data_IF_719245035071
#
_entry.id   IF_719245035071
#
_cell.length_a   1.000
_cell.length_b   1.000
_cell.length_c   1.000
_cell.angle_alpha   90.00
_cell.angle_beta   90.00
_cell.angle_gamma   90.00
#
_symmetry.space_group_name_H-M   'P 1'
#
loop_
_entity.id
_entity.type
_entity.pdbx_description
1 polymer ?
#
# COMPACT_ATOMS: atom_id res chain seq x y z
N UNK A 1 -8.67 39.72 -28.70
CA UNK A 1 -7.62 40.64 -27.40
C UNK A 1 -6.74 39.59 -27.33
N UNK A 2 -5.50 39.32 -26.68
CA UNK A 2 -4.82 38.42 -25.81
C UNK A 2 -4.77 39.53 -24.30
N UNK A 3 -5.66 38.54 -23.42
CA UNK A 3 -5.89 38.82 -22.17
C UNK A 3 -4.38 38.67 -21.44
N UNK A 4 -3.64 39.40 -21.20
CA UNK A 4 -2.21 39.23 -21.09
C UNK A 4 -2.48 37.91 -19.73
N UNK A 5 -1.36 37.24 -19.48
CA UNK A 5 -1.43 36.15 -18.78
C UNK A 5 -1.53 37.07 -17.08
N UNK A 6 -1.20 38.03 -16.79
CA UNK A 6 -1.24 38.72 -15.59
C UNK A 6 -2.79 39.25 -15.43
N UNK A 7 -3.59 39.45 -16.15
CA UNK A 7 -4.68 39.79 -16.06
C UNK A 7 -5.78 39.03 -15.76
N UNK A 8 -5.36 38.04 -16.45
CA UNK A 8 -6.39 36.98 -16.15
C UNK A 8 -6.08 35.89 -14.81
N UNK A 9 -4.63 36.15 -14.27
CA UNK A 9 -4.83 35.54 -13.06
C UNK A 9 -4.78 36.38 -12.15
N UNK A 10 -5.15 38.02 -11.93
CA UNK A 10 -5.58 38.90 -11.57
C UNK A 10 -6.95 39.23 -10.88
N UNK A 11 -7.88 38.87 -12.05
CA UNK A 11 -9.14 38.53 -12.03
C UNK A 11 -9.62 36.92 -11.11
N UNK A 12 -8.80 36.37 -11.78
CA UNK A 12 -9.12 34.56 -11.11
C UNK A 12 -9.34 35.18 -9.38
N UNK A 13 -8.28 35.72 -9.13
CA UNK A 13 -7.79 36.00 -7.77
C UNK A 13 -8.86 36.90 -7.12
N UNK A 14 -9.54 38.15 -8.23
CA UNK A 14 -10.57 38.71 -7.02
C UNK A 14 -11.83 38.09 -7.11
N UNK A 15 -12.20 37.24 -7.81
CA UNK A 15 -13.35 36.38 -8.54
C UNK A 15 -13.28 34.99 -6.94
N UNK A 16 -12.10 34.99 -6.87
CA UNK A 16 -12.04 33.98 -5.50
C UNK A 16 -12.11 34.16 -4.51
N UNK A 17 -11.57 35.90 -3.99
CA UNK A 17 -11.86 36.44 -3.07
C UNK A 17 -13.85 37.03 -2.92
N UNK A 18 -14.15 37.27 -3.82
CA UNK A 18 -15.39 37.59 -3.88
C UNK A 18 -16.44 36.37 -3.56
N UNK A 19 -15.85 34.84 -3.89
CA UNK A 19 -16.94 33.69 -3.65
C UNK A 19 -16.04 33.81 -2.26
N UNK A 20 -15.17 34.24 -1.35
CA UNK A 20 -14.86 33.50 -0.16
C UNK A 20 -15.48 34.91 0.75
N UNK A 21 -15.55 35.47 0.60
CA UNK A 21 -16.78 36.79 1.15
C UNK A 21 -17.86 36.47 1.61
N UNK A 22 -18.67 35.98 0.28
CA UNK A 22 -20.03 35.35 -0.31
C UNK A 22 -19.76 34.43 0.82
N UNK A 23 -18.88 33.31 0.48
CA UNK A 23 -18.78 32.23 1.52
C UNK A 23 -18.85 32.41 2.90
N UNK A 24 -18.21 32.84 3.30
CA UNK A 24 -18.16 34.13 4.48
C UNK A 24 -19.55 34.36 5.44
N UNK A 25 -20.40 35.02 4.31
CA UNK A 25 -21.52 35.55 4.93
C UNK A 25 -22.66 34.49 4.64
N UNK A 26 -22.39 33.23 4.15
CA UNK A 26 -23.51 31.71 4.38
C UNK A 26 -22.48 31.26 5.53
N UNK A 27 -21.61 31.28 5.85
CA UNK A 27 -20.66 30.34 7.07
C UNK A 27 -21.28 30.86 8.20
N UNK A 28 -22.09 31.59 8.50
CA UNK A 28 -22.42 32.23 10.28
C UNK A 28 -23.04 31.51 10.87
N UNK A 29 -24.22 30.51 10.13
CA UNK A 29 -24.83 29.28 10.84
C UNK A 29 -24.59 27.93 10.71
N UNK A 30 -23.53 27.21 10.25
CA UNK A 30 -23.24 26.03 9.64
C UNK A 30 -22.19 24.91 10.60
N UNK A 31 -22.48 23.62 10.74
CA UNK A 31 -21.44 22.89 11.25
C UNK A 31 -20.47 22.60 10.02
N UNK A 32 -20.73 22.73 8.91
CA UNK A 32 -19.99 22.48 7.65
C UNK A 32 -18.69 23.81 7.30
N UNK A 33 -18.62 24.20 8.05
CA UNK A 33 -17.33 25.20 8.41
C UNK A 33 -16.15 24.56 8.38
N UNK A 34 -15.97 23.50 8.87
CA UNK A 34 -14.67 22.66 9.26
C UNK A 34 -14.36 22.09 7.76
N UNK A 35 -15.16 20.91 7.12
CA UNK A 35 -15.40 20.57 6.07
C UNK A 35 -15.17 21.57 4.88
N UNK A 36 -15.49 22.70 4.56
CA UNK A 36 -15.65 24.03 3.64
C UNK A 36 -14.39 24.63 3.94
N UNK A 37 -13.85 24.73 5.00
CA UNK A 37 -12.25 25.14 5.58
C UNK A 37 -10.95 24.10 4.97
N UNK A 38 -11.09 23.55 5.44
CA UNK A 38 -10.57 21.60 5.21
C UNK A 38 -10.44 22.10 3.82
N UNK A 39 -11.45 21.74 2.50
CA UNK A 39 -11.97 21.64 1.45
C UNK A 39 -10.99 22.98 0.64
N UNK A 40 -11.27 24.06 1.27
CA UNK A 40 -10.28 25.53 1.14
C UNK A 40 -8.88 25.78 1.24
N UNK A 41 -8.43 24.97 2.16
CA UNK A 41 -7.19 24.82 2.46
C UNK A 41 -6.30 24.06 1.58
N UNK A 42 -7.34 22.39 1.19
CA UNK A 42 -6.83 21.57 0.45
C UNK A 42 -6.63 22.54 -1.40
N UNK A 43 -7.80 23.33 -1.21
CA UNK A 43 -7.85 23.84 -2.64
C UNK A 43 -6.31 24.99 -3.19
N UNK A 44 -6.66 25.48 -2.02
CA UNK A 44 -4.97 26.47 -1.62
C UNK A 44 -3.66 25.60 -1.87
N UNK A 45 -3.59 24.17 -1.81
CA UNK A 45 -2.54 23.59 -1.12
C UNK A 45 -2.14 22.67 -3.29
N UNK A 46 -3.43 22.18 -3.22
CA UNK A 46 -3.84 21.85 -4.97
C UNK A 46 -3.18 23.33 -5.79
N UNK A 47 -3.79 24.10 -5.28
CA UNK A 47 -3.57 25.64 -6.23
C UNK A 47 -2.88 26.03 -6.49
N UNK A 48 -1.48 26.27 -4.98
CA UNK A 48 -0.29 26.34 -5.01
C UNK A 48 1.01 25.42 -5.97
N UNK A 49 0.62 23.89 -5.75
CA UNK A 49 1.38 23.23 -6.06
C UNK A 49 0.73 23.09 -7.51
N UNK A 50 -0.63 23.42 -8.26
CA UNK A 50 -0.76 24.16 -9.48
C UNK A 50 -0.46 25.05 -10.08
N UNK A 51 0.03 25.88 -9.22
CA UNK A 51 0.76 27.72 -9.43
C UNK A 51 1.96 27.17 -10.02
N UNK A 52 2.72 26.57 -8.80
CA UNK A 52 4.13 25.94 -9.37
C UNK A 52 3.99 25.36 -10.71
N UNK A 53 3.12 24.22 -10.79
CA UNK A 53 2.97 23.96 -11.77
C UNK A 53 2.17 24.79 -13.43
N UNK A 54 1.82 25.40 -13.44
CA UNK A 54 0.78 26.65 -14.18
C UNK A 54 2.07 27.21 -14.86
N UNK A 55 3.22 27.60 -13.91
CA UNK A 55 3.93 28.10 -14.20
C UNK A 55 5.34 27.30 -15.35
N UNK A 56 5.09 26.25 -15.29
CA UNK A 56 5.27 25.12 -16.33
C UNK A 56 4.42 24.73 -17.67
N UNK A 57 3.04 25.29 -17.71
CA UNK A 57 2.00 24.63 -18.97
C UNK A 57 2.22 25.76 -19.72
N UNK A 58 2.89 27.26 -19.37
CA UNK A 58 3.36 28.40 -20.25
C UNK A 58 3.59 27.57 -21.66
N UNK A 59 4.24 26.35 -21.33
CA UNK A 59 4.46 25.35 -22.15
C UNK A 59 3.62 24.08 -22.60
N UNK A 60 3.01 24.00 -23.24
CA UNK A 60 1.97 22.17 -23.59
C UNK A 60 2.42 21.38 -23.19
N UNK A 61 2.10 20.72 -22.38
CA UNK A 61 1.80 18.96 -21.87
C UNK A 61 0.51 18.39 -21.65
N UNK A 62 0.00 17.67 -22.80
CA UNK A 62 -1.02 16.71 -22.67
C UNK A 62 -1.19 15.89 -21.72
N UNK A 63 -2.33 15.97 -20.88
CA UNK A 63 -2.59 14.78 -19.84
C UNK A 63 -3.46 13.52 -20.62
N UNK A 64 -3.17 13.42 -21.47
CA UNK A 64 -4.30 12.92 -22.44
C UNK A 64 -3.04 11.34 -23.25
N UNK A 65 -2.31 11.01 -22.18
CA UNK A 65 -2.15 9.24 -22.96
C UNK A 65 -2.99 8.20 -22.45
N UNK A 66 -3.71 8.15 -23.06
CA UNK A 66 -4.33 6.63 -23.10
C UNK A 66 -3.35 5.50 -22.57
N UNK A 67 -3.40 4.61 -21.48
CA UNK A 67 -2.48 3.60 -20.51
C UNK A 67 -1.98 2.49 -22.05
N UNK A 68 -3.16 2.44 -22.87
CA UNK A 68 -2.93 1.43 -23.93
C UNK A 68 -2.09 2.50 -24.62
N UNK A 69 -1.61 3.59 -25.27
CA UNK A 69 -0.15 3.83 -25.84
C UNK A 69 0.95 3.81 -25.40
N UNK A 70 1.04 3.76 -23.70
CA UNK A 70 2.26 3.62 -23.19
C UNK A 70 2.19 2.46 -23.47
N UNK A 71 1.72 1.05 -23.44
CA UNK A 71 1.84 -0.80 -22.97
C UNK A 71 2.56 -0.69 -24.64
N UNK A 72 2.14 -0.37 -26.12
CA UNK A 72 2.19 -0.25 -27.16
C UNK A 72 3.90 0.15 -27.50
N UNK A 73 4.24 1.33 -27.21
CA UNK A 73 5.62 1.91 -26.54
C UNK A 73 6.33 0.91 -26.28
N UNK A 74 6.19 0.61 -24.79
CA UNK A 74 6.97 -0.08 -23.89
C UNK A 74 7.46 -1.41 -24.97
N UNK A 75 6.67 -2.36 -24.74
CA UNK A 75 6.31 -3.43 -25.99
C UNK A 75 7.65 -3.43 -27.16
N UNK A 76 7.35 -2.24 -27.94
CA UNK A 76 7.98 -1.94 -29.08
C UNK A 76 9.46 -1.56 -28.55
N UNK A 77 9.74 -1.17 -27.33
CA UNK A 77 11.04 -0.89 -27.36
C UNK A 77 11.64 -2.29 -26.14
N UNK A 78 11.14 -3.32 -25.82
CA UNK A 78 11.09 -4.74 -25.20
C UNK A 78 10.89 -5.28 -26.81
N UNK A 79 10.96 -5.10 -28.17
CA UNK A 79 10.76 -5.90 -29.70
C UNK A 79 9.92 -7.04 -29.01
N UNK A 80 9.23 -7.19 -28.13
CA UNK A 80 7.69 -7.88 -28.00
C UNK A 80 6.49 -7.37 -28.94
N UNK A 81 6.10 -8.30 -29.69
CA UNK A 81 5.15 -8.12 -30.90
C UNK A 81 3.66 -8.65 -29.78
N UNK A 82 2.78 -7.71 -29.26
CA UNK A 82 1.17 -8.12 -29.36
C UNK A 82 0.60 -8.88 -30.19
N UNK A 83 0.07 -9.67 -28.93
CA UNK A 83 -0.96 -10.53 -30.21
C UNK A 83 -2.40 -10.68 -29.37
N UNK A 84 -2.57 -10.49 -28.18
CA UNK A 84 -3.86 -10.25 -27.49
C UNK A 84 -3.32 -9.62 -25.62
N UNK A 85 -4.57 -9.98 -24.71
CA UNK A 85 -4.55 -9.37 -23.17
C UNK A 85 -5.39 -10.04 -22.56
N UNK A 86 -6.01 -10.56 -21.54
CA UNK A 86 -6.64 -10.61 -20.53
C UNK A 86 -6.23 -9.77 -19.49
N UNK A 87 -7.60 -9.36 -18.65
CA UNK A 87 -7.20 -9.34 -17.01
C UNK A 87 -6.82 -10.27 -16.41
N UNK A 88 -5.89 -9.68 -15.39
CA UNK A 88 -5.50 -10.09 -13.72
C UNK A 88 -6.21 -9.54 -13.17
N UNK A 89 -6.98 -10.24 -12.09
CA UNK A 89 -7.34 -9.86 -11.16
C UNK A 89 -6.31 -8.45 -10.66
N UNK A 90 -6.91 -7.35 -10.81
CA UNK A 90 -5.86 -6.10 -9.97
C UNK A 90 -6.21 -5.21 -8.66
N UNK A 91 -5.16 -4.84 -8.54
CA UNK A 91 -5.37 -3.97 -7.46
C UNK A 91 -5.98 -3.07 -7.65
N UNK A 92 -6.53 -1.96 -6.37
CA UNK A 92 -7.33 -0.66 -6.40
C UNK A 92 -7.04 0.45 -7.21
N UNK A 93 -5.44 0.76 -7.49
CA UNK A 93 -4.84 1.91 -8.17
C UNK A 93 -4.31 1.39 -9.16
N UNK A 94 -3.98 0.27 -9.86
CA UNK A 94 -3.40 -0.23 -11.34
C UNK A 94 -4.12 -1.49 -11.74
N UNK A 95 -3.95 -1.30 -13.33
CA UNK A 95 -4.66 -2.37 -14.09
C UNK A 95 -3.09 -3.47 -14.28
N UNK A 96 -3.45 -4.29 -14.05
CA UNK A 96 -2.66 -6.11 -13.96
C UNK A 96 -3.55 -6.60 -14.96
N UNK A 97 -2.48 -6.85 -16.62
CA UNK A 97 -2.70 -7.48 -17.62
C UNK A 97 -1.86 -8.66 -18.22
N UNK A 98 -2.67 -9.99 -18.04
CA UNK A 98 -1.76 -10.75 -18.98
C UNK A 98 -1.54 -10.77 -20.58
N UNK A 99 -0.33 -10.47 -21.01
CA UNK A 99 -0.47 -10.34 -22.65
C UNK A 99 0.35 -11.09 -23.18
N UNK A 100 -0.37 -11.54 -24.33
CA UNK A 100 0.28 -12.78 -25.01
C UNK A 100 0.73 -12.17 -26.53
N UNK A 101 2.07 -12.80 -26.13
CA UNK A 101 3.12 -12.08 -27.39
C UNK A 101 3.46 -13.46 -28.58
N UNK A 102 3.89 -12.77 -29.77
CA UNK A 102 4.14 -13.38 -31.05
C UNK A 102 5.39 -13.86 -30.61
N UNK A 103 6.08 -15.09 -30.89
CA UNK A 103 6.86 -15.46 -30.99
C UNK A 103 7.70 -15.88 -31.97
N UNK A 104 7.51 -15.49 -33.10
CA UNK A 104 8.51 -15.11 -34.04
C UNK A 104 9.97 -15.81 -34.70
N UNK A 105 10.43 -14.57 -34.75
CA UNK A 105 12.03 -15.00 -34.92
C UNK A 105 12.60 -14.68 -34.13
N UNK A 106 12.14 -14.31 -32.78
CA UNK A 106 12.94 -13.59 -31.48
C UNK A 106 12.48 -14.68 -30.35
N UNK A 107 13.27 -14.66 -29.54
CA UNK A 107 13.16 -16.02 -28.34
C UNK A 107 12.35 -14.66 -27.06
N UNK A 108 10.76 -14.21 -27.48
CA UNK A 108 10.49 -13.93 -26.09
C UNK A 108 9.59 -14.89 -25.89
N UNK A 109 9.29 -14.59 -24.26
CA UNK A 109 8.12 -15.66 -23.29
C UNK A 109 6.94 -15.39 -24.26
N UNK A 110 5.86 -17.07 -24.31
CA UNK A 110 4.63 -17.09 -25.08
C UNK A 110 4.00 -15.10 -24.20
N UNK A 111 4.09 -15.03 -22.82
CA UNK A 111 3.60 -14.20 -22.18
C UNK A 111 3.94 -13.36 -21.50
N UNK A 112 3.60 -12.04 -21.00
CA UNK A 112 4.24 -11.65 -19.79
C UNK A 112 2.94 -10.69 -19.36
N UNK A 113 3.45 -10.37 -17.57
CA UNK A 113 2.43 -9.39 -17.14
C UNK A 113 2.83 -7.92 -17.52
N UNK A 114 1.87 -7.20 -17.56
CA UNK A 114 1.90 -5.66 -18.11
C UNK A 114 1.35 -5.08 -16.62
N UNK A 115 2.25 -4.32 -15.85
CA UNK A 115 0.94 -3.84 -14.92
C UNK A 115 1.09 -2.10 -15.29
N UNK A 116 -0.28 -1.40 -15.37
CA UNK A 116 0.05 0.02 -15.34
C UNK A 116 -0.98 0.94 -14.18
N UNK A 117 -0.87 1.94 -14.47
CA UNK A 117 -1.17 2.90 -13.36
C UNK A 117 -2.92 3.25 -14.06
N UNK A 118 -4.35 3.35 -12.76
CA UNK A 118 -5.09 3.84 -13.68
C UNK A 118 -5.45 4.67 -14.64
N UNK A 119 -6.58 4.85 -15.26
CA UNK A 119 -6.48 5.77 -16.02
C UNK A 119 -7.79 6.99 -15.38
N UNK A 120 -7.91 6.78 -14.19
CA UNK A 120 -8.73 7.84 -13.08
C UNK A 120 -7.42 8.66 -12.59
N UNK A 121 -7.60 9.82 -12.96
CA UNK A 121 -6.60 11.06 -12.81
C UNK A 121 -6.20 11.14 -11.06
N UNK A 122 -7.60 11.10 -10.65
CA UNK A 122 -7.82 11.01 -9.24
C UNK A 122 -6.94 9.93 -9.01
N UNK A 123 -6.96 8.65 -9.05
CA UNK A 123 -6.31 7.38 -8.64
C UNK A 123 -4.80 7.86 -8.45
N UNK A 124 -4.18 7.63 -10.12
CA UNK A 124 -3.07 8.32 -9.96
C UNK A 124 -2.47 9.62 -9.31
N UNK A 125 -2.82 10.26 -9.26
CA UNK A 125 -2.25 11.37 -8.20
C UNK A 125 -2.30 10.86 -6.92
N UNK A 126 -3.47 9.98 -5.96
CA UNK A 126 -3.27 9.63 -5.11
C UNK A 126 -1.98 8.57 -4.80
N UNK A 127 -1.72 7.66 -5.65
CA UNK A 127 -1.19 6.61 -5.79
C UNK A 127 0.05 6.62 -5.91
N UNK A 128 0.39 8.06 -6.69
CA UNK A 128 1.94 8.03 -7.25
C UNK A 128 3.23 8.26 -6.75
N UNK A 129 3.18 8.28 -5.37
CA UNK A 129 4.19 7.24 -4.62
C UNK A 129 4.70 6.07 -4.85
N UNK A 130 3.42 5.23 -4.53
CA UNK A 130 3.67 3.52 -4.72
C UNK A 130 3.95 3.84 -6.39
N UNK A 131 3.79 4.38 -7.13
CA UNK A 131 4.23 4.15 -8.64
C UNK A 131 5.71 3.94 -8.44
N UNK A 132 6.15 5.33 -8.43
CA UNK A 132 7.50 5.92 -8.14
C UNK A 132 8.59 4.48 -7.24
N UNK A 133 7.41 3.89 -5.99
CA UNK A 133 8.83 3.20 -5.27
C UNK A 133 8.35 1.88 -5.94
N UNK A 134 7.95 1.23 -6.64
CA UNK A 134 7.82 -0.27 -7.12
C UNK A 134 8.71 -0.27 -8.49
N UNK A 135 8.40 1.34 -9.25
CA UNK A 135 9.57 1.19 -10.55
C UNK A 135 10.95 1.70 -9.78
N UNK A 136 10.80 2.15 -8.67
CA UNK A 136 12.47 2.20 -8.61
C UNK A 136 13.40 1.16 -7.90
N UNK A 137 11.90 0.43 -7.24
CA UNK A 137 12.53 -0.95 -6.40
C UNK A 137 13.02 -1.70 -7.55
N UNK A 138 12.16 -2.23 -8.75
CA UNK A 138 12.66 -3.05 -9.46
C UNK A 138 13.88 -2.92 -10.54
N UNK A 139 13.99 -0.98 -10.47
CA UNK A 139 15.28 -0.52 -11.63
C UNK A 139 16.72 -0.94 -10.85
N UNK A 140 16.29 -0.44 -9.00
CA UNK A 140 17.32 -0.34 -8.20
C UNK A 140 18.05 -1.41 -7.72
N UNK A 141 16.82 -2.19 -6.75
CA UNK A 141 17.08 -3.06 -5.38
C UNK A 141 16.33 -4.60 -5.91
N UNK A 142 15.94 -5.05 -6.49
CA UNK A 142 15.60 -6.28 -7.11
C UNK A 142 16.45 -7.23 -7.41
N UNK A 143 17.40 -6.99 -8.23
CA UNK A 143 18.22 -7.68 -8.27
C UNK A 143 20.01 -7.71 -7.07
N UNK A 144 19.46 -7.03 -6.28
CA UNK A 144 20.32 -7.50 -5.38
C UNK A 144 20.08 -8.30 -3.83
N UNK A 145 18.73 -8.68 -4.18
CA UNK A 145 17.78 -9.26 -2.98
C UNK A 145 18.47 -11.09 -3.24
N UNK A 146 18.74 -11.92 -2.09
CA UNK A 146 18.88 -12.95 -2.53
C UNK A 146 17.54 -14.26 -2.19
N UNK A 147 16.56 -14.05 -3.08
CA UNK A 147 15.38 -13.99 -3.07
C UNK A 147 14.63 -14.43 -4.46
N UNK A 148 14.06 -15.25 -5.21
CA UNK A 148 13.28 -14.66 -6.39
C UNK A 148 12.61 -13.48 -6.84
N UNK A 149 12.64 -13.16 -7.64
CA UNK A 149 12.50 -11.83 -8.23
C UNK A 149 11.84 -12.08 -9.75
N UNK A 150 10.48 -12.19 -10.00
CA UNK A 150 10.23 -11.61 -11.29
C UNK A 150 11.20 -11.28 -12.19
N UNK A 151 11.32 -11.95 -13.22
CA UNK A 151 12.09 -11.38 -14.60
C UNK A 151 11.71 -9.47 -15.21
N UNK A 152 11.91 -8.50 -14.83
CA UNK A 152 12.20 -7.30 -15.04
C UNK A 152 12.31 -6.87 -17.12
N UNK A 153 10.89 -6.76 -17.39
CA UNK A 153 11.68 -6.44 -19.10
C UNK A 153 11.85 -4.94 -19.52
N UNK A 154 10.27 -4.27 -18.81
CA UNK A 154 10.59 -2.62 -18.80
C UNK A 154 9.92 -2.44 -17.32
N UNK A 155 10.40 -1.01 -17.31
CA UNK A 155 9.69 -0.56 -15.76
C UNK A 155 10.19 1.12 -15.56
N UNK A 156 8.85 1.66 -15.79
CA UNK A 156 8.84 3.45 -16.04
C UNK A 156 7.95 3.95 -15.58
N UNK A 157 8.51 5.19 -14.92
CA UNK A 157 7.82 5.92 -14.02
C UNK A 157 7.44 7.38 -14.21
N UNK A 158 6.80 7.91 -14.68
CA UNK A 158 6.24 9.01 -15.49
C UNK A 158 5.99 10.28 -14.47
N UNK A 159 6.69 11.53 -13.57
CA UNK A 159 6.76 12.06 -12.43
C UNK A 159 5.43 13.11 -13.06
N UNK A 160 5.47 13.10 -14.25
CA UNK A 160 4.60 14.31 -14.63
C UNK A 160 3.00 13.69 -15.25
N UNK A 161 2.98 12.69 -15.47
CA UNK A 161 1.68 11.89 -15.95
C UNK A 161 1.67 10.97 -14.56
N UNK A 162 2.13 11.39 -13.92
CA UNK A 162 1.88 10.17 -12.05
C UNK A 162 1.47 8.93 -12.51
N UNK A 163 2.45 7.94 -14.03
CA UNK A 163 1.59 6.75 -14.60
C UNK A 163 3.22 6.28 -14.27
N UNK A 164 2.98 5.04 -14.14
CA UNK A 164 4.06 3.79 -14.32
C UNK A 164 2.92 2.79 -15.65
N UNK A 165 4.55 1.92 -16.03
CA UNK A 165 4.48 1.24 -16.65
C UNK A 165 5.44 0.21 -16.36
N UNK A 166 5.28 -1.25 -15.75
CA UNK A 166 6.36 -2.60 -15.53
C UNK A 166 5.68 -3.67 -16.79
N UNK A 167 6.55 -4.38 -17.43
CA UNK A 167 6.36 -5.94 -17.99
C UNK A 167 7.26 -6.26 -17.70
N UNK A 168 6.49 -7.47 -16.57
CA UNK A 168 7.97 -8.73 -16.45
C UNK A 168 7.34 -9.85 -16.65
N UNK A 169 8.26 -10.95 -16.15
CA UNK A 169 7.99 -12.33 -16.34
C UNK A 169 6.52 -12.77 -15.94
N UNK A 170 5.90 -13.57 -16.63
CA UNK A 170 4.53 -14.13 -16.10
C UNK A 170 4.64 -15.17 -15.60
N UNK A 171 5.13 -15.29 -13.76
CA UNK A 171 5.07 -16.28 -13.29
C UNK A 171 3.34 -17.14 -13.18
N UNK A 172 2.64 -16.79 -13.30
CA UNK A 172 1.13 -17.08 -13.53
C UNK A 172 1.03 -18.98 -13.99
N UNK A 173 1.61 -19.43 -14.39
CA UNK A 173 1.33 -21.19 -14.21
C UNK A 173 1.49 -21.42 -12.79
N UNK A 174 2.07 -20.52 -11.73
CA UNK A 174 1.49 -20.59 -10.41
C UNK A 174 0.56 -19.99 -9.57
N UNK A 175 0.28 -20.92 -8.27
CA UNK A 175 -1.35 -20.88 -7.46
C UNK A 175 -0.81 -19.28 -6.95
N UNK A 176 -1.94 -18.55 -6.63
CA UNK A 176 -1.40 -17.82 -5.46
C UNK A 176 -0.95 -18.24 -4.27
N UNK A 177 -0.22 -17.95 -3.13
CA UNK A 177 -0.12 -18.45 -1.75
C UNK A 177 -1.26 -18.81 -1.04
N UNK A 178 -2.27 -18.22 -1.18
CA UNK A 178 -3.72 -18.47 -0.80
C UNK A 178 -3.96 -19.89 -1.33
N UNK A 179 -3.98 -20.02 -2.86
CA UNK A 179 -4.30 -20.79 -3.28
C UNK A 179 -3.67 -22.47 -2.77
N UNK A 180 -2.27 -21.86 -2.98
CA UNK A 180 -1.14 -23.20 -2.21
C UNK A 180 -1.78 -23.84 -1.18
N UNK A 181 -1.80 -22.64 -0.29
CA UNK A 181 -2.32 -23.23 1.35
C UNK A 181 -3.00 -23.85 1.01
N UNK A 182 -4.17 -23.54 0.53
CA UNK A 182 -6.07 -24.36 0.68
C UNK A 182 -5.20 -25.63 0.32
N UNK A 183 -4.75 -26.03 -1.12
CA UNK A 183 -4.62 -27.04 -1.71
C UNK A 183 -3.24 -27.98 -1.12
N UNK A 184 -2.30 -27.36 -1.03
CA UNK A 184 -1.15 -28.19 -0.14
C UNK A 184 -1.64 -29.32 0.84
N UNK A 185 -0.71 -30.24 1.05
CA UNK A 185 -0.77 -31.46 1.83
C UNK A 185 -0.76 -31.00 3.05
N UNK A 186 0.47 -29.64 2.88
CA UNK A 186 1.33 -29.52 4.18
C UNK A 186 1.19 -28.12 3.67
N UNK A 187 -0.04 -27.32 4.72
CA UNK A 187 0.09 -26.03 4.82
C UNK A 187 0.51 -24.98 5.10
N UNK A 188 1.64 -25.71 6.22
CA UNK A 188 2.44 -24.99 7.28
C UNK A 188 3.89 -24.83 6.84
N UNK A 189 4.35 -26.01 6.06
CA UNK A 189 5.40 -25.71 4.99
C UNK A 189 5.42 -24.61 4.14
N UNK A 190 4.41 -24.06 3.50
CA UNK A 190 3.91 -23.14 2.51
C UNK A 190 4.38 -22.03 3.47
N UNK A 191 3.06 -21.89 4.83
CA UNK A 191 3.52 -20.33 5.22
C UNK A 191 5.27 -20.17 6.11
N UNK A 192 5.52 -21.54 6.84
CA UNK A 192 7.47 -21.40 6.96
C UNK A 192 8.19 -21.05 5.99
N UNK A 193 8.13 -21.26 4.71
CA UNK A 193 9.05 -21.03 3.36
C UNK A 193 8.62 -19.20 3.20
N UNK A 194 7.18 -19.44 3.46
CA UNK A 194 6.75 -17.43 3.35
C UNK A 194 8.08 -16.86 4.46
N UNK A 195 7.51 -17.29 5.46
CA UNK A 195 8.58 -16.52 6.58
C UNK A 195 10.00 -16.65 6.15
N UNK A 196 10.67 -17.93 5.81
CA UNK A 196 12.20 -17.68 5.43
C UNK A 196 12.32 -17.05 4.01
N UNK A 197 11.52 -17.20 3.16
CA UNK A 197 11.74 -15.76 2.62
C UNK A 197 11.75 -14.36 3.09
N UNK A 198 11.00 -14.07 3.69
CA UNK A 198 11.34 -12.78 4.19
C UNK A 198 12.15 -12.52 5.28
N UNK A 199 13.07 -13.28 5.97
CA UNK A 199 14.45 -13.45 6.75
C UNK A 199 15.51 -13.26 5.78
N UNK A 200 15.48 -14.07 4.62
CA UNK A 200 16.69 -13.45 3.67
C UNK A 200 16.57 -12.77 3.20
N UNK A 201 15.47 -12.09 2.64
CA UNK A 201 14.94 -10.61 1.93
C UNK A 201 15.76 -9.64 2.81
N UNK A 202 14.64 -9.55 4.18
CA UNK A 202 15.54 -8.83 5.20
C UNK A 202 17.27 -8.89 5.63
N UNK A 203 17.79 -9.94 5.57
CA UNK A 203 18.89 -10.15 5.85
C UNK A 203 20.00 -9.23 5.09
N UNK A 204 19.43 -8.96 3.68
CA UNK A 204 20.16 -8.06 2.66
C UNK A 204 20.56 -6.74 3.19
N UNK A 205 19.86 -6.31 3.84
CA UNK A 205 19.53 -4.81 4.42
C UNK A 205 19.87 -4.44 5.87
N UNK A 206 20.35 -5.48 6.57
CA UNK A 206 19.95 -5.66 8.27
C UNK A 206 20.81 -4.49 8.63
N UNK A 207 20.22 -4.14 10.05
CA UNK A 207 21.27 -3.27 11.01
C UNK A 207 21.62 -2.19 10.86
N UNK A 208 21.39 -1.52 10.36
CA UNK A 208 20.58 0.27 10.41
C UNK A 208 19.84 0.78 11.38
N UNK A 209 20.19 1.31 12.48
CA UNK A 209 19.57 2.00 13.01
C UNK A 209 19.02 3.93 12.54
N UNK A 210 18.56 4.35 13.32
CA UNK A 210 17.12 5.54 12.73
C UNK A 210 18.40 6.76 12.50
N UNK A 211 19.78 6.69 13.14
CA UNK A 211 20.81 7.02 13.84
C UNK A 211 21.90 6.89 12.79
N UNK A 212 21.67 5.73 11.91
CA UNK A 212 22.85 5.69 11.24
C UNK A 212 22.78 4.94 9.91
N UNK A 213 21.21 4.81 9.53
CA UNK A 213 20.60 4.69 8.28
C UNK A 213 20.86 5.68 7.24
N UNK A 214 21.41 6.72 7.45
CA UNK A 214 21.75 7.85 6.10
C UNK A 214 23.20 7.14 5.93
N UNK A 215 23.57 6.89 6.29
CA UNK A 215 25.30 6.53 6.31
C UNK A 215 25.13 4.56 6.35
N UNK A 216 23.97 3.86 6.02
CA UNK A 216 24.02 2.47 5.69
C UNK A 216 23.77 2.09 4.13
N UNK A 217 24.01 0.69 3.73
CA UNK A 217 23.39 0.72 2.51
C UNK A 217 22.22 0.96 2.01
N UNK A 218 21.34 0.93 3.15
CA UNK A 218 20.11 1.14 3.07
C UNK A 218 19.76 3.18 2.61
N UNK A 219 20.81 3.71 2.91
CA UNK A 219 20.83 5.09 3.38
C UNK A 219 20.68 5.61 1.60
N UNK A 220 21.10 5.06 0.72
CA UNK A 220 21.32 5.77 -0.45
C UNK A 220 19.74 5.54 -1.22
N UNK A 221 19.13 5.00 -0.54
CA UNK A 221 17.41 4.49 -1.20
C UNK A 221 16.55 5.58 -0.90
N UNK A 222 16.85 6.93 -0.96
CA UNK A 222 15.59 7.92 0.30
C UNK A 222 14.51 7.99 -0.12
N UNK A 223 14.07 7.43 -1.48
CA UNK A 223 12.73 7.06 -1.99
C UNK A 223 12.29 6.22 -1.24
N UNK A 224 12.53 5.50 -0.36
CA UNK A 224 11.87 4.49 0.26
C UNK A 224 10.65 4.57 1.39
N UNK A 225 9.84 4.50 1.50
CA UNK A 225 8.80 4.82 2.12
C UNK A 225 9.08 4.70 3.31
N UNK A 226 8.83 5.86 4.38
CA UNK A 226 9.39 5.97 6.03
C UNK A 226 10.78 6.72 6.17
N UNK A 227 11.66 6.75 4.72
CA UNK A 227 12.30 7.00 5.18
C UNK A 227 12.72 8.66 5.81
N UNK A 228 12.32 9.37 5.04
CA UNK A 228 12.19 10.95 5.14
C UNK A 228 11.28 10.85 6.70
N UNK A 229 10.33 10.12 7.05
CA UNK A 229 9.63 10.50 8.48
C UNK A 229 11.23 9.72 9.67
N UNK A 230 11.66 8.77 9.46
CA UNK A 230 12.68 8.40 10.09
C UNK A 230 13.79 9.20 10.25
N UNK A 231 14.29 10.14 9.28
CA UNK A 231 15.71 11.05 9.32
C UNK A 231 15.08 12.23 9.42
N UNK A 232 13.61 12.63 10.32
CA UNK A 232 12.72 14.33 10.86
C UNK A 232 12.40 14.96 9.22
N UNK A 233 12.19 14.53 8.49
CA UNK A 233 12.25 14.84 7.21
C UNK A 233 10.55 14.92 6.49
N UNK A 234 10.17 16.26 5.93
CA UNK A 234 8.66 16.03 5.31
C UNK A 234 7.37 15.67 5.96
N UNK A 235 7.70 16.52 7.73
CA UNK A 235 6.19 16.93 8.58
C UNK A 235 5.01 16.77 7.66
N UNK A 236 4.98 17.43 6.77
CA UNK A 236 3.76 18.00 6.17
C UNK A 236 3.36 16.87 5.06
N UNK A 237 3.95 16.03 4.82
CA UNK A 237 3.51 14.40 4.43
C UNK A 237 2.97 13.28 5.56
N UNK A 238 3.95 13.31 6.34
CA UNK A 238 3.72 12.76 7.70
C UNK A 238 2.21 13.03 8.40
N UNK A 239 2.12 14.47 8.28
CA UNK A 239 0.88 15.00 9.08
C UNK A 239 -0.57 14.12 8.36
N UNK A 240 -0.04 14.55 6.72
CA UNK A 240 -1.37 14.02 5.93
C UNK A 240 -1.65 13.01 5.75
N UNK A 241 -0.30 12.29 5.89
CA UNK A 241 -1.02 10.62 6.25
C UNK A 241 -1.80 10.47 7.36
N UNK A 242 -1.19 10.84 8.29
CA UNK A 242 -2.12 10.73 10.54
C UNK A 242 -3.59 11.33 9.78
N UNK A 243 -3.92 12.40 9.14
CA UNK A 243 -4.98 13.10 8.97
C UNK A 243 -5.99 12.41 7.48
N UNK A 244 -5.23 11.90 7.25
CA UNK A 244 -5.70 10.91 5.95
C UNK A 244 -6.81 9.95 6.64
N UNK A 245 -5.61 8.74 7.26
CA UNK A 245 -6.29 7.80 8.65
C UNK A 245 -7.17 8.11 9.60
N UNK A 246 -7.17 9.63 10.04
CA UNK A 246 -8.28 9.90 11.33
C UNK A 246 -9.65 10.43 10.23
N UNK A 247 -9.29 10.35 8.81
CA UNK A 247 -10.45 10.85 8.13
C UNK A 247 -11.10 9.64 8.38
N UNK A 248 -10.71 8.70 7.44
CA UNK A 248 -11.21 7.13 7.30
C UNK A 248 -12.14 6.78 8.21
N UNK A 249 -11.29 6.48 9.65
CA UNK A 249 -11.33 6.30 11.17
C UNK A 249 -12.74 6.83 11.27
N UNK A 250 -12.66 8.06 10.93
CA UNK A 250 -13.86 9.05 11.35
C UNK A 250 -15.26 8.73 10.88
N UNK A 251 -15.05 8.49 9.61
CA UNK A 251 -15.97 7.55 8.19
C UNK A 251 -16.67 6.29 8.82
N UNK A 252 -15.43 5.57 9.10
CA UNK A 252 -16.02 4.46 9.29
C UNK A 252 -16.60 4.38 11.20
N UNK A 253 -16.34 4.78 12.43
CA UNK A 253 -17.19 5.08 13.37
C UNK A 253 -18.45 5.86 13.02
N UNK A 254 -18.55 7.00 11.86
CA UNK A 254 -19.81 7.23 11.66
C UNK A 254 -21.02 6.49 11.29
N UNK A 255 -20.44 4.84 10.60
CA UNK A 255 -21.22 4.16 10.00
C UNK A 255 -21.33 2.94 11.35
N UNK A 256 -20.93 2.75 12.16
CA UNK A 256 -21.06 2.09 13.34
C UNK A 256 -22.35 3.10 14.09
N UNK A 257 -23.17 1.42 14.58
CA UNK A 257 -24.57 2.13 15.52
C UNK A 257 -23.66 2.75 16.61
N UNK A 258 -24.65 3.66 17.21
CA UNK A 258 -24.86 4.81 18.23
C UNK A 258 -24.35 4.44 19.54
N UNK A 259 -25.00 3.01 19.67
CA UNK A 259 -24.32 2.26 20.90
C UNK A 259 -22.87 1.83 20.89
N UNK A 260 -21.88 2.43 21.55
CA UNK A 260 -20.33 1.81 21.77
C UNK A 260 -20.33 1.40 23.28
N UNK A 261 -20.52 -0.06 22.75
CA UNK A 261 -20.08 -0.96 23.34
C UNK A 261 -19.84 -2.30 23.36
N UNK A 262 -19.83 -3.16 23.27
CA UNK A 262 -19.48 -4.77 22.75
C UNK A 262 -20.51 -4.71 21.58
N UNK A 263 -20.36 -4.53 20.51
CA UNK A 263 -21.27 -4.09 18.84
C UNK A 263 -20.77 -5.25 17.98
N UNK A 264 -21.39 -6.04 17.34
CA UNK A 264 -21.47 -6.73 16.32
C UNK A 264 -21.65 -5.85 15.16
N UNK A 265 -20.80 -5.63 14.06
CA UNK A 265 -21.13 -5.02 13.21
C UNK A 265 -20.42 -5.03 11.99
N UNK A 266 -20.98 -5.71 10.81
CA UNK A 266 -20.60 -6.52 9.93
C UNK A 266 -19.97 -7.70 10.10
N UNK A 267 -20.48 -8.46 10.98
CA UNK A 267 -20.24 -9.54 11.62
C UNK A 267 -18.25 -9.44 12.08
N UNK A 268 -18.11 -8.06 12.41
CA UNK A 268 -16.83 -7.88 13.03
C UNK A 268 -17.24 -7.47 14.51
N UNK A 269 -16.58 -7.96 15.86
CA UNK A 269 -17.05 -7.43 17.32
C UNK A 269 -16.07 -6.20 17.49
N UNK A 270 -16.25 -5.12 17.82
CA UNK A 270 -15.68 -4.07 18.14
C UNK A 270 -15.88 -3.96 19.25
N UNK A 271 -14.96 -4.31 20.46
CA UNK A 271 -15.18 -4.08 21.38
C UNK A 271 -15.08 -2.55 21.75
N UNK A 272 -15.36 -1.88 22.98
CA UNK A 272 -15.31 -0.74 23.17
C UNK A 272 -13.72 -0.30 23.43
N UNK A 273 -12.69 -1.40 23.89
CA UNK A 273 -10.91 -0.88 24.53
C UNK A 273 -10.65 -1.38 23.04
N UNK A 274 -11.12 -1.91 21.76
CA UNK A 274 -10.24 -1.63 20.20
C UNK A 274 -10.72 -0.20 19.59
N UNK A 275 -11.67 0.12 20.29
CA UNK A 275 -12.46 2.03 19.40
C UNK A 275 -11.43 2.38 19.84
N UNK A 276 -11.31 2.34 21.33
CA UNK A 276 -10.67 3.90 22.63
C UNK A 276 -8.99 3.61 22.15
N UNK A 277 -8.68 2.22 21.63
CA UNK A 277 -7.20 2.05 21.56
C UNK A 277 -7.01 3.24 19.89
N UNK A 278 -7.67 2.34 19.02
CA UNK A 278 -7.53 3.06 17.62
C UNK A 278 -7.75 4.72 17.94
N UNK A 279 -8.59 5.37 18.67
CA UNK A 279 -8.57 6.79 19.26
C UNK A 279 -7.46 7.21 19.90
N UNK A 280 -6.58 6.26 20.63
CA UNK A 280 -5.68 6.87 21.40
C UNK A 280 -4.32 6.43 20.34
N UNK A 281 -4.36 5.60 19.37
CA UNK A 281 -2.79 5.88 18.66
C UNK A 281 -3.17 6.86 17.64
N UNK A 282 -4.21 7.11 16.82
CA UNK A 282 -4.28 8.42 15.77
C UNK A 282 -4.29 9.38 16.62
N UNK A 283 -4.85 9.92 18.15
CA UNK A 283 -4.76 11.07 18.65
C UNK A 283 -3.03 10.92 19.09
N UNK A 284 -2.39 10.37 19.37
CA UNK A 284 -0.93 9.85 19.90
C UNK A 284 -0.22 10.08 18.75
N UNK A 285 -0.33 10.26 17.42
CA UNK A 285 0.58 10.41 15.81
C UNK A 285 0.72 11.23 15.67
N UNK A 286 1.31 11.84 16.65
CA UNK A 286 1.86 13.31 16.48
C UNK A 286 3.17 13.19 15.88
N UNK A 287 3.75 14.02 15.46
CA UNK A 287 4.90 14.41 14.58
C UNK A 287 6.30 14.20 15.40
N UNK A 288 5.96 15.22 16.97
CA UNK A 288 6.95 15.19 17.89
C UNK A 288 6.82 13.57 18.46
N UNK A 289 5.90 13.01 18.87
CA UNK A 289 6.05 11.42 19.42
C UNK A 289 6.83 10.63 18.32
N UNK A 290 6.28 10.56 16.81
CA UNK A 290 6.73 9.86 15.69
C UNK A 290 8.55 10.16 15.97
N UNK A 291 9.05 11.48 16.50
CA UNK A 291 10.13 11.86 16.16
C UNK A 291 11.05 11.63 17.14
N UNK A 292 10.53 11.29 18.15
CA UNK A 292 10.55 10.97 19.78
C UNK A 292 10.97 9.69 19.87
N UNK A 293 10.14 8.56 18.94
CA UNK A 293 9.84 7.08 18.98
C UNK A 293 11.17 7.29 18.32
N UNK A 294 11.27 7.41 17.14
CA UNK A 294 12.63 7.28 16.19
C UNK A 294 13.71 7.57 16.84
N UNK A 295 13.87 8.30 17.19
CA UNK A 295 15.31 8.80 17.78
C UNK A 295 15.87 8.46 18.95
N UNK A 296 15.01 7.28 19.94
CA UNK A 296 14.92 6.28 20.87
C UNK A 296 15.66 5.15 20.40
N UNK A 297 14.68 4.94 18.92
CA UNK A 297 14.54 3.70 18.88
C UNK A 297 15.97 2.74 18.43
N UNK A 298 16.56 1.61 18.61
CA UNK A 298 17.51 0.88 18.85
C UNK A 298 17.20 -0.45 17.68
N UNK A 299 16.17 -0.76 17.32
CA UNK A 299 16.08 -1.86 16.66
C UNK A 299 16.30 -1.52 15.23
N UNK A 300 16.85 -2.68 14.53
CA UNK A 300 17.64 -2.54 13.25
C UNK A 300 16.23 -2.70 12.64
N UNK A 301 16.60 -1.68 11.68
CA UNK A 301 16.29 -1.57 10.21
C UNK A 301 16.64 -2.15 9.37
N UNK A 302 15.66 -2.55 8.24
CA UNK A 302 15.74 -3.04 6.75
C UNK A 302 14.67 -2.54 5.85
N UNK A 303 15.49 -2.87 4.54
CA UNK A 303 14.14 -3.27 3.73
C UNK A 303 13.13 -3.73 3.68
N UNK A 304 11.95 -3.49 3.67
CA UNK A 304 10.68 -4.27 3.98
C UNK A 304 9.52 -4.45 2.74
N UNK A 305 8.89 -5.39 2.30
CA UNK A 305 8.38 -5.04 1.31
C UNK A 305 7.20 -4.28 1.50
N UNK A 306 6.22 -4.06 2.57
CA UNK A 306 5.62 -3.70 3.24
C UNK A 306 4.12 -3.53 2.67
N UNK A 307 3.83 -4.51 2.17
CA UNK A 307 2.48 -4.88 1.68
C UNK A 307 2.91 -6.80 1.57
N UNK A 308 3.48 -7.44 2.78
CA UNK A 308 4.05 -8.68 2.75
C UNK A 308 2.86 -9.85 3.12
N UNK A 309 1.98 -9.61 2.16
CA UNK A 309 0.28 -10.70 2.93
C UNK A 309 0.55 -11.63 1.16
N UNK A 310 -0.27 -12.70 2.05
CA UNK A 310 -0.05 -13.68 0.65
C UNK A 310 -0.67 -13.82 -0.35
N UNK A 311 -1.48 -12.45 -0.39
CA UNK A 311 -1.72 -12.55 -2.01
C UNK A 311 -0.85 -11.47 -2.79
N UNK A 312 -0.11 -10.82 -2.56
CA UNK A 312 1.53 -10.23 -3.12
C UNK A 312 2.47 -11.58 -3.39
N UNK A 313 2.19 -12.70 -3.13
CA UNK A 313 3.02 -14.04 -3.04
C UNK A 313 2.41 -15.17 -4.12
N UNK A 314 3.45 -15.48 -5.14
CA UNK A 314 3.24 -16.16 -5.93
C UNK A 314 4.23 -17.83 -5.98
N UNK A 315 3.67 -18.54 -5.91
CA UNK A 315 3.97 -19.84 -6.06
C UNK A 315 4.28 -20.35 -7.37
N UNK A 316 5.75 -20.60 -7.67
CA UNK A 316 5.51 -21.43 -9.39
C UNK A 316 5.69 -22.73 -9.21
N UNK A 317 5.35 -23.52 -9.11
CA UNK A 317 4.69 -24.83 -8.94
C UNK A 317 5.59 -25.66 -10.31
N UNK A 318 6.72 -25.33 -10.97
CA UNK A 318 7.45 -25.31 -11.96
C UNK A 318 8.56 -25.54 -11.66
N UNK A 319 8.92 -24.50 -10.56
CA UNK A 319 10.48 -24.60 -10.22
C UNK A 319 10.55 -24.75 -8.43
N UNK A 320 9.49 -24.71 -8.08
CA UNK A 320 8.75 -24.66 -6.73
C UNK A 320 9.79 -23.96 -5.63
N UNK A 321 9.01 -22.39 -6.32
CA UNK A 321 9.50 -21.40 -5.93
C UNK A 321 9.04 -20.36 -5.84
N UNK A 322 8.58 -19.59 -4.48
CA UNK A 322 8.32 -18.83 -4.08
C UNK A 322 8.76 -17.14 -4.62
N UNK A 323 7.43 -16.05 -5.00
CA UNK A 323 7.97 -15.56 -5.78
C UNK A 323 7.11 -13.83 -4.67
N UNK A 324 7.88 -12.96 -4.74
CA UNK A 324 6.74 -11.74 -3.95
C UNK A 324 6.73 -10.82 -5.34
N UNK A 325 5.73 -10.32 -5.53
CA UNK A 325 5.17 -8.87 -6.60
C UNK A 325 4.98 -8.04 -6.01
N UNK A 326 4.45 -6.64 -6.47
CA UNK A 326 3.72 -5.68 -5.84
C UNK A 326 4.68 -4.65 -4.31
N UNK A 327 5.77 -4.34 -4.97
CA UNK A 327 6.47 -3.79 -4.29
C UNK A 327 5.94 -2.01 -4.12
N UNK A 328 5.14 -2.16 -4.72
CA UNK A 328 4.61 -0.45 -3.84
C UNK A 328 4.06 0.37 -2.60
N UNK A 329 4.64 -0.71 -1.69
CA UNK A 329 5.01 -0.34 -0.08
C UNK A 329 6.10 -0.34 0.27
N UNK A 330 6.77 -0.39 -0.40
CA UNK A 330 8.34 -0.84 -0.28
C UNK A 330 9.21 0.43 0.83
N UNK A 331 9.79 0.02 1.93
CA UNK A 331 9.96 0.72 3.26
C UNK A 331 11.15 0.34 3.32
N UNK A 332 11.77 1.88 4.42
CA UNK A 332 12.43 1.23 5.53
C UNK A 332 11.94 0.91 6.84
N UNK A 333 11.67 -0.17 7.18
CA UNK A 333 11.14 -0.55 7.76
C UNK A 333 12.10 -1.51 9.46
N UNK A 334 11.23 -2.36 10.51
CA UNK A 334 11.71 -3.56 11.31
C UNK A 334 11.06 -4.85 10.77
N UNK A 335 11.84 -5.45 9.96
CA UNK A 335 11.82 -7.09 9.45
C UNK A 335 10.57 -7.59 9.98
N UNK A 336 10.04 -7.78 10.96
CA UNK A 336 9.18 -9.01 11.69
C UNK A 336 7.42 -8.26 11.26
N UNK A 337 7.74 -6.87 11.26
CA UNK A 337 5.94 -6.30 10.29
C UNK A 337 5.44 -6.82 8.96
N UNK A 338 6.61 -7.46 8.00
CA UNK A 338 6.18 -8.15 7.25
C UNK A 338 5.21 -9.42 7.44
N UNK A 339 6.20 -10.33 8.49
CA UNK A 339 6.16 -11.41 8.62
C UNK A 339 4.53 -11.62 9.46
N UNK A 340 4.00 -10.28 10.39
CA UNK A 340 2.93 -10.25 11.46
C UNK A 340 2.20 -9.96 10.33
N UNK A 341 1.98 -8.89 8.84
CA UNK A 341 1.21 -8.85 8.32
C UNK A 341 0.62 -10.44 7.09
N UNK A 342 2.11 -11.22 6.66
CA UNK A 342 1.29 -12.63 6.45
C UNK A 342 0.68 -13.41 7.25
N UNK A 343 1.08 -13.52 8.54
CA UNK A 343 0.50 -14.57 9.57
C UNK A 343 -0.84 -14.11 9.71
N UNK A 344 -1.68 -12.63 9.39
CA UNK A 344 -2.85 -12.75 9.64
C UNK A 344 -3.95 -13.33 8.23
N UNK A 345 -3.41 -13.90 7.19
CA UNK A 345 -3.88 -14.41 6.14
C UNK A 345 -3.38 -16.03 6.81
N UNK A 346 -2.09 -16.37 7.28
CA UNK A 346 -2.22 -18.13 7.79
C UNK A 346 -2.49 -18.64 9.38
N UNK A 347 -3.11 -17.51 10.14
CA UNK A 347 -3.97 -17.97 11.43
C UNK A 347 -4.99 -19.29 10.79
N UNK A 348 -5.39 -19.19 9.77
CA UNK A 348 -6.46 -20.28 9.35
C UNK A 348 -5.75 -21.45 9.04
N UNK A 349 -4.39 -21.79 9.01
CA UNK A 349 -3.78 -22.91 8.79
C UNK A 349 -3.45 -23.78 9.72
N UNK A 350 -3.11 -23.36 10.97
CA UNK A 350 -3.20 -24.41 12.24
C UNK A 350 -3.95 -23.62 13.43
N UNK A 351 -4.41 -24.77 14.03
CA UNK A 351 -5.10 -24.99 15.44
C UNK A 351 -4.36 -24.87 16.31
N UNK A 352 -2.86 -24.82 16.62
CA UNK A 352 -1.98 -24.36 17.21
C UNK A 352 -1.46 -23.34 18.19
N UNK A 353 -2.10 -22.98 19.41
CA UNK A 353 -2.14 -21.57 19.67
C UNK A 353 -0.51 -21.12 19.81
N UNK A 354 0.58 -22.07 19.76
CA UNK A 354 1.88 -21.95 20.05
C UNK A 354 2.44 -21.65 18.77
N UNK A 355 1.90 -21.91 17.24
CA UNK A 355 2.82 -22.04 15.74
C UNK A 355 3.05 -20.14 15.83
N UNK A 356 2.37 -19.15 16.53
CA UNK A 356 2.65 -17.91 15.86
C UNK A 356 4.28 -17.66 16.34
N UNK A 357 4.12 -18.20 17.58
CA UNK A 357 5.38 -18.20 18.43
C UNK A 357 6.98 -18.94 17.76
N UNK A 358 6.07 -19.92 17.13
CA UNK A 358 7.01 -20.84 16.48
C UNK A 358 7.73 -20.63 15.13
N UNK A 359 7.01 -19.67 14.51
CA UNK A 359 7.10 -19.02 12.98
C UNK A 359 7.94 -17.80 13.45
N UNK A 360 7.81 -17.18 14.35
CA UNK A 360 8.37 -15.98 14.78
C UNK A 360 10.22 -16.82 15.17
N UNK A 361 10.11 -18.15 15.59
CA UNK A 361 11.09 -18.39 16.37
C UNK A 361 12.30 -18.55 14.96
N UNK A 362 11.20 -19.04 13.77
CA UNK A 362 12.11 -19.60 12.56
C UNK A 362 12.53 -18.64 11.79
N UNK A 363 11.88 -17.65 11.82
CA UNK A 363 12.02 -16.03 11.46
C UNK A 363 13.52 -15.89 11.71
N UNK A 364 13.58 -15.66 13.09
CA UNK A 364 14.81 -15.23 13.89
C UNK A 364 16.12 -16.50 13.65
N UNK A 365 15.66 -17.30 13.91
CA UNK A 365 16.91 -18.75 13.33
C UNK A 365 17.11 -18.22 11.82
N UNK A 366 16.13 -17.97 11.12
CA UNK A 366 16.84 -18.04 9.70
C UNK A 366 17.48 -16.09 9.54
N UNK A 367 17.18 -15.51 10.08
CA UNK A 367 18.03 -14.44 10.20
C UNK A 367 19.66 -14.76 10.56
N UNK A 368 19.35 -15.52 11.80
CA UNK A 368 20.98 -15.72 11.97
C UNK A 368 22.14 -16.68 11.14
N UNK A 369 21.46 -17.34 10.56
CA UNK A 369 21.54 -18.13 9.22
C UNK A 369 22.37 -17.57 7.83
N UNK A 370 21.62 -15.79 7.59
CA UNK A 370 22.16 -15.22 6.67
C UNK A 370 23.09 -14.36 7.38
N UNK A 371 23.54 -14.39 8.66
CA UNK A 371 24.54 -13.83 9.63
C UNK A 371 23.93 -12.39 10.44
N UNK A 372 23.27 -12.29 10.79
CA UNK A 372 22.32 -11.61 11.76
C UNK A 372 23.34 -12.18 13.49
N UNK A 373 23.80 -11.54 13.63
CA UNK A 373 23.96 -11.40 15.15
C UNK A 373 23.09 -11.46 16.14
N UNK A 374 22.51 -12.32 16.86
CA UNK A 374 21.35 -12.96 17.84
C UNK A 374 21.97 -12.05 19.23
N UNK A 375 22.70 -12.03 19.68
CA UNK A 375 23.80 -11.30 20.70
C UNK A 375 22.89 -9.70 20.82
N UNK A 376 23.33 -9.29 19.38
CA UNK A 376 22.87 -7.93 18.95
C UNK A 376 21.16 -7.60 18.76
N UNK A 377 20.60 -8.66 18.10
CA UNK A 377 19.14 -9.02 17.82
C UNK A 377 18.44 -10.17 18.45
N UNK A 378 18.14 -10.55 20.16
CA UNK A 378 17.19 -11.22 20.52
C UNK A 378 16.48 -11.41 20.30
N UNK A 379 15.50 -12.55 20.95
CA UNK A 379 14.34 -12.84 20.23
C UNK A 379 12.83 -12.21 20.76
N UNK A 380 13.56 -11.57 21.92
CA UNK A 380 12.48 -10.48 22.61
C UNK A 380 12.83 -9.32 21.71
N UNK A 381 13.55 -8.61 21.08
CA UNK A 381 12.89 -7.73 20.04
C UNK A 381 12.35 -7.90 19.20
N UNK A 382 12.94 -9.31 18.45
CA UNK A 382 12.13 -9.53 17.57
C UNK A 382 10.73 -10.04 17.77
N UNK A 383 10.28 -10.38 18.66
CA UNK A 383 8.87 -10.64 19.52
C UNK A 383 8.12 -8.82 19.37
N UNK A 384 8.93 -8.09 19.79
CA UNK A 384 8.47 -6.69 19.87
C UNK A 384 8.28 -5.68 18.88
N UNK A 385 9.34 -6.26 17.87
CA UNK A 385 9.06 -5.50 16.60
C UNK A 385 8.16 -6.61 15.95
N UNK A 386 7.62 -7.42 15.67
CA UNK A 386 6.51 -7.81 15.14
C UNK A 386 5.48 -7.95 15.64
N UNK A 387 4.92 -7.71 17.28
CA UNK A 387 3.81 -7.61 17.83
C UNK A 387 3.49 -6.49 17.07
N UNK A 388 4.69 -5.02 17.03
CA UNK A 388 4.12 -3.63 16.98
C UNK A 388 3.71 -3.28 15.91
N UNK A 389 4.35 -3.93 14.82
CA UNK A 389 4.30 -4.38 12.99
C UNK A 389 2.88 -4.83 12.69
N UNK A 390 2.70 -5.94 13.38
CA UNK A 390 1.31 -6.28 13.25
C UNK A 390 -0.26 -5.75 13.26
N UNK A 391 0.26 -4.54 14.52
CA UNK A 391 -0.47 -3.62 15.14
C UNK A 391 -1.04 -2.56 13.82
N UNK A 392 0.29 -1.91 13.98
CA UNK A 392 0.47 -1.03 12.04
C UNK A 392 -0.23 -1.52 11.33
N UNK A 393 0.15 -2.68 10.70
CA UNK A 393 -0.73 -3.05 9.43
C UNK A 393 -1.63 -3.71 9.83
N UNK A 394 -2.34 -4.07 10.90
CA UNK A 394 -3.50 -4.74 11.00
C UNK A 394 -4.39 -3.30 10.70
N UNK A 395 -4.15 -1.90 11.81
CA UNK A 395 -5.13 -0.93 12.05
C UNK A 395 -5.00 -0.48 9.82
N UNK A 396 -3.82 -0.06 9.46
CA UNK A 396 -4.30 0.42 8.18
C UNK A 396 -4.51 -0.57 6.94
N UNK A 397 -4.85 -1.72 7.00
CA UNK A 397 -5.68 -2.80 6.59
C UNK A 397 -6.99 -2.61 6.70
N UNK A 398 -7.15 -2.13 8.02
CA UNK A 398 -8.73 -2.13 8.70
C UNK A 398 -9.19 -0.74 8.01
N UNK A 399 -8.56 0.33 8.46
CA UNK A 399 -9.12 1.72 7.76
C UNK A 399 -8.84 1.49 6.49
N UNK A 400 -7.90 1.09 5.73
CA UNK A 400 -8.32 1.04 3.93
C UNK A 400 -9.36 0.26 3.70
N UNK A 401 -9.94 -0.42 4.16
CA UNK A 401 -11.32 -1.00 3.68
C UNK A 401 -12.53 -0.53 4.36
N UNK A 402 -12.31 0.53 4.72
CA UNK A 402 -13.50 1.72 4.66
C UNK A 402 -14.79 1.77 3.66
N UNK A 403 -13.77 2.08 2.16
CA UNK A 403 -14.92 2.14 1.37
C UNK A 403 -15.69 0.69 0.94
N UNK A 404 -15.47 -0.30 1.39
CA UNK A 404 -15.63 -1.76 0.81
C UNK A 404 -16.86 -1.80 2.19
N UNK A 405 -16.05 -1.65 3.13
CA UNK A 405 -16.98 -1.71 4.23
C UNK A 405 -18.74 -1.11 4.26
N UNK A 406 -18.45 0.01 4.09
CA UNK A 406 -19.59 0.81 3.94
C UNK A 406 -20.22 0.78 2.54
N UNK A 407 -19.31 0.36 1.54
CA UNK A 407 -20.39 0.16 0.27
C UNK A 407 -20.86 -1.39 0.41
N UNK A 408 -20.69 -2.04 1.29
CA UNK A 408 -21.07 -3.85 1.62
C UNK A 408 -22.51 -3.32 2.47
N UNK A 409 -22.42 -1.97 3.39
CA UNK A 409 -22.88 -1.98 3.94
C UNK A 409 -24.48 -1.56 3.69
N UNK A 410 -24.03 -0.35 2.80
CA UNK A 410 -24.92 -0.06 1.91
C UNK A 410 -25.85 -0.39 0.36
N UNK A 411 -25.40 -1.68 0.30
CA UNK A 411 -26.42 -2.76 -0.30
C UNK A 411 -26.59 -3.92 0.15
N UNK A 412 -26.72 -4.04 1.67
CA UNK A 412 -27.68 -5.33 2.63
C UNK A 412 -28.68 -4.43 3.31
N UNK A 413 -28.13 -3.03 3.98
CA UNK A 413 -29.67 -2.66 4.09
C UNK A 413 -30.42 -2.14 3.27
N UNK A 414 -29.96 -2.36 1.73
CA UNK A 414 -31.37 -2.03 0.89
C UNK A 414 -32.24 -3.72 0.94
N UNK A 415 -31.34 -4.86 1.37
CA UNK A 415 -31.54 -5.54 1.40
C UNK A 415 -32.83 -6.15 3.05
N UNK A 416 -32.24 -5.66 4.12
CA UNK A 416 -33.11 -5.66 5.08
C UNK A 416 -34.51 -4.84 5.40
N UNK A 417 -34.67 -3.77 4.32
CA UNK A 417 -35.95 -2.97 4.34
C UNK A 417 -37.21 -3.54 3.30
N UNK A 418 -37.05 -4.69 2.88
CA UNK A 418 -38.14 -5.72 2.27
C UNK A 418 -38.82 -6.12 3.09
N UNK A 419 -40.34 -5.81 3.92
CA UNK A 419 -40.77 -6.79 4.54
C UNK A 419 -40.86 -7.91 4.28
N UNK A 420 -40.07 -9.19 4.06
CA UNK A 420 -39.67 -10.75 3.91
C UNK A 420 -40.59 -10.99 5.12
N UNK A 421 -41.99 -11.38 4.89
CA UNK A 421 -43.17 -12.80 5.11
C UNK A 421 -42.38 -13.75 4.69
N UNK A 422 -41.22 -14.64 5.51
CA UNK A 422 -40.75 -15.95 5.31
C UNK A 422 -40.60 -16.48 6.53
N UNK A 423 -41.69 -17.92 6.41
CA UNK A 423 -41.90 -18.77 7.14
C UNK A 423 -40.57 -19.06 7.29
N UNK A 424 -40.07 -19.86 8.77
CA UNK A 424 -39.13 -20.86 8.74
C UNK A 424 -39.58 -22.27 8.80
N UNK A 425 -39.56 -22.95 8.09
CA UNK A 425 -38.26 -24.45 8.59
C UNK A 425 -36.93 -24.10 8.35
N UNK A 426 -35.86 -24.98 9.07
CA UNK A 426 -34.57 -25.50 9.02
C UNK A 426 -33.34 -24.59 8.88
N UNK A 427 -32.91 -24.50 10.30
CA UNK A 427 -31.11 -24.63 10.08
C UNK A 427 -30.90 -24.86 11.70
N UNK A 428 -31.22 -25.75 12.95
CA UNK A 428 -30.44 -26.07 13.66
C UNK A 428 -29.74 -26.95 12.85
N UNK A 429 -28.23 -26.82 13.40
CA UNK A 429 -27.00 -27.95 12.66
C UNK A 429 -26.16 -26.99 12.26
N UNK A 430 -24.99 -27.30 12.00
CA UNK A 430 -23.77 -26.60 11.77
C UNK A 430 -23.46 -25.06 11.89
#
# INVERSE_FOLDING_TARGET
>A
MKVSSHGMVASITANLVDLMVVCGDIVSSSPLKYLLYVGLIYLKHLLLISIDRLRVFAGAVFLSSRPDSLMGTALGDCKMTYIGEEPVSGGYSSSVRRVYLDNGDVENPDSVIVKTSSSALRVRIFASGGYQREVNFYNQISHTLPIPIPKIYHSKWDKWRCSEIIIMENIAMGSSVVDKVRTSENPEAVAEEAVLFAARMHARYWGATPSTLANSSLGRYTWLKGYDCIQGKNEGMYKFSIFFISYLWGRLKAAMPEERGDITWNGIKWSRELVEFIDTLIDGSTWDACQAFWRTREHPLTLVHGDYHVGNQIWDEKTDKLYTIDWSEVAVGEGPADVAQSFLDFRQVSNDSNWENELIGTYWMELAEQGVDHLSYPLSMCREAYVRGGIDRGIQVLIGMVDKVTAFVAAHEAEYQRPYIISTPYLCQW
#
